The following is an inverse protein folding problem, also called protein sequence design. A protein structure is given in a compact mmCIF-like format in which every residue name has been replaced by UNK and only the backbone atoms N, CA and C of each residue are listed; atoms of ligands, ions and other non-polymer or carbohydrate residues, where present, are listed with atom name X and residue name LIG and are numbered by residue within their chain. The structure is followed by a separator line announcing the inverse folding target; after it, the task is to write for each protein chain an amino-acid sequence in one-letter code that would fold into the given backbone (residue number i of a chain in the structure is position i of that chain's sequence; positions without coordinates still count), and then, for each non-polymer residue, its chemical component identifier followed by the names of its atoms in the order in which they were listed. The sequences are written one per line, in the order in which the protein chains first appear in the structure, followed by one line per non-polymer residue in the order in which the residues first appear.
data_IF_226075551091
#
_entry.id   IF_226075551091
#
_cell.length_a   1.000
_cell.length_b   1.000
_cell.length_c   1.000
_cell.angle_alpha   90.00
_cell.angle_beta   90.00
_cell.angle_gamma   90.00
#
_symmetry.space_group_name_H-M   'P 1'
#
loop_
_entity.id
_entity.type
_entity.pdbx_description
1 polymer ?
#
# COMPACT_ATOMS: atom_id res chain seq x y z
N UNK A 1 9.35 23.09 -9.19
CA UNK A 1 8.60 23.97 -9.63
C UNK A 1 9.16 24.10 -10.95
N UNK A 2 7.75 24.42 -12.04
CA UNK A 2 8.20 24.52 -13.64
C UNK A 2 8.56 25.67 -13.19
N UNK A 3 9.87 26.29 -14.38
CA UNK A 3 10.43 27.75 -14.14
C UNK A 3 10.49 27.63 -15.78
N UNK A 4 10.35 28.48 -16.37
CA UNK A 4 9.96 28.36 -17.91
C UNK A 4 10.96 27.26 -18.59
N UNK A 5 9.54 26.65 -18.63
CA UNK A 5 9.48 25.32 -19.57
C UNK A 5 10.49 24.15 -18.75
N UNK A 6 11.61 23.92 -18.35
CA UNK A 6 12.25 23.36 -17.42
C UNK A 6 11.49 23.04 -16.31
N UNK A 7 11.99 21.55 -15.71
CA UNK A 7 11.80 21.07 -14.36
C UNK A 7 12.67 21.25 -13.25
N UNK A 8 12.48 22.34 -12.70
CA UNK A 8 13.93 22.69 -11.47
C UNK A 8 13.18 21.65 -10.68
N UNK A 9 13.97 20.72 -10.23
CA UNK A 9 14.13 20.19 -9.20
C UNK A 9 14.89 20.39 -7.40
N UNK A 10 13.93 21.70 -6.88
CA UNK A 10 14.16 22.46 -5.96
C UNK A 10 13.87 21.59 -4.76
N UNK A 11 14.57 21.44 -3.95
CA UNK A 11 14.38 19.96 -2.75
C UNK A 11 13.18 21.08 -2.01
N UNK A 12 12.18 20.34 -1.78
CA UNK A 12 11.03 21.06 -1.02
C UNK A 12 10.95 21.70 0.51
N UNK A 13 10.32 22.79 0.90
CA UNK A 13 10.61 23.03 1.79
C UNK A 13 10.73 21.97 3.30
N UNK A 14 9.98 21.48 3.07
CA UNK A 14 10.20 20.30 4.29
C UNK A 14 11.49 19.10 4.31
N UNK A 15 12.12 19.32 2.94
CA UNK A 15 13.50 18.98 2.97
C UNK A 15 14.90 19.19 2.82
N UNK A 16 14.32 21.06 2.96
CA UNK A 16 15.54 21.51 3.76
C UNK A 16 15.68 21.80 5.01
N UNK A 17 14.82 21.58 6.28
CA UNK A 17 14.66 21.28 7.61
C UNK A 17 15.15 20.09 8.13
N UNK A 18 15.93 20.15 9.29
CA UNK A 18 15.87 19.13 9.89
C UNK A 18 14.91 19.27 10.78
N UNK A 19 14.75 17.96 10.87
CA UNK A 19 12.87 18.15 12.42
C UNK A 19 13.49 17.51 13.18
N UNK A 20 13.06 17.81 14.48
CA UNK A 20 13.03 17.47 15.97
C UNK A 20 12.62 15.77 16.02
N UNK A 21 11.37 15.96 15.26
CA UNK A 21 10.73 14.62 14.88
C UNK A 21 9.65 14.68 13.42
N UNK A 22 9.49 13.26 13.64
CA UNK A 22 8.45 13.14 12.26
C UNK A 22 7.64 11.94 13.03
N UNK A 23 6.36 12.24 12.93
CA UNK A 23 5.12 11.40 13.35
C UNK A 23 4.43 10.69 11.70
N UNK A 24 4.31 9.73 11.51
CA UNK A 24 3.29 9.62 10.64
C UNK A 24 2.22 9.01 11.38
N UNK A 25 1.02 9.80 10.78
CA UNK A 25 -0.35 9.15 11.25
C UNK A 25 -0.59 7.78 10.42
N UNK A 26 -1.48 7.04 10.65
CA UNK A 26 -1.94 5.81 9.89
C UNK A 26 -0.39 5.48 8.39
N UNK A 27 0.18 5.25 9.19
CA UNK A 27 1.32 4.77 8.54
C UNK A 27 1.24 3.89 7.61
N UNK A 28 0.51 2.90 7.39
CA UNK A 28 0.07 2.06 6.17
C UNK A 28 0.21 2.64 5.30
N UNK A 29 -0.25 4.08 4.98
CA UNK A 29 -0.06 4.69 3.67
C UNK A 29 1.15 4.66 3.04
N UNK A 30 2.03 4.40 3.73
CA UNK A 30 3.53 4.88 2.83
C UNK A 30 4.14 3.02 3.02
N UNK A 31 3.11 1.91 2.70
CA UNK A 31 3.24 0.22 2.72
C UNK A 31 4.48 -0.27 2.14
N UNK A 32 3.80 0.52 0.88
CA UNK A 32 4.76 0.59 -0.55
C UNK A 32 5.83 1.39 -0.75
N UNK A 33 7.19 0.63 -0.59
CA UNK A 33 8.11 1.58 -0.70
C UNK A 33 8.96 2.09 -1.95
N UNK A 34 8.20 1.60 -3.20
CA UNK A 34 8.21 2.20 -4.47
C UNK A 34 7.20 3.64 -4.89
N UNK A 35 6.47 3.69 -4.03
CA UNK A 35 5.47 4.73 -4.40
C UNK A 35 6.61 6.24 -4.24
N UNK A 36 6.07 7.15 -4.44
CA UNK A 36 6.48 8.82 -4.29
C UNK A 36 6.47 9.16 -2.83
N UNK A 37 5.05 8.74 -2.28
CA UNK A 37 4.80 9.33 -0.70
C UNK A 37 6.02 8.58 0.19
N UNK A 38 6.31 7.58 -0.27
CA UNK A 38 7.33 6.59 0.95
C UNK A 38 8.53 7.16 0.73
N UNK A 39 9.22 7.36 -0.72
CA UNK A 39 10.14 7.88 -0.84
C UNK A 39 10.58 9.17 -0.10
N UNK A 40 9.59 10.35 -0.13
CA UNK A 40 9.83 11.24 0.41
C UNK A 40 9.88 11.43 1.95
N UNK A 41 8.54 10.16 2.15
CA UNK A 41 8.76 10.58 3.97
C UNK A 41 9.95 10.04 4.62
N UNK A 42 10.47 8.85 3.76
CA UNK A 42 11.85 8.84 4.21
C UNK A 42 13.29 9.69 4.57
N UNK A 43 12.83 10.78 2.97
CA UNK A 43 14.34 11.40 2.75
C UNK A 43 14.25 12.56 3.88
N UNK A 44 12.68 12.82 4.37
CA UNK A 44 12.94 13.94 5.65
C UNK A 44 14.13 13.83 6.14
N UNK A 45 14.27 14.72 6.61
CA UNK A 45 15.89 14.59 7.96
C UNK A 45 14.97 14.64 9.05
N UNK A 46 15.43 13.96 9.83
CA UNK A 46 15.55 14.33 11.32
C UNK A 46 15.81 13.41 12.40
N UNK A 47 15.75 13.76 13.61
CA UNK A 47 16.20 13.00 15.02
C UNK A 47 15.43 12.15 15.46
N UNK A 48 14.01 11.97 15.82
CA UNK A 48 13.08 11.15 15.94
C UNK A 48 11.69 11.19 14.99
N UNK A 49 11.48 9.36 14.90
CA UNK A 49 10.89 9.45 13.87
C UNK A 49 9.87 8.03 14.15
N UNK A 50 8.37 8.63 14.14
CA UNK A 50 7.01 7.85 14.71
C UNK A 50 6.14 7.27 13.60
N UNK A 51 5.61 5.93 13.86
CA UNK A 51 4.96 5.72 13.08
C UNK A 51 3.75 5.09 14.00
N UNK A 52 2.33 5.72 13.75
CA UNK A 52 1.18 5.64 14.38
C UNK A 52 0.05 4.81 13.21
N UNK A 53 -0.57 3.63 13.50
CA UNK A 53 -1.11 2.82 12.64
C UNK A 53 -1.69 1.74 13.50
N UNK A 54 -3.56 1.87 13.74
CA UNK A 54 -4.26 0.82 13.60
C UNK A 54 -3.94 -0.52 13.10
N UNK A 55 -3.69 -0.75 11.67
CA UNK A 55 -3.24 -2.12 11.42
C UNK A 55 -2.23 -1.79 11.17
N UNK A 56 -0.91 -1.99 11.36
CA UNK A 56 0.54 -2.22 11.39
C UNK A 56 1.00 -2.79 9.95
N UNK A 57 0.57 -4.06 10.08
CA UNK A 57 0.68 -5.19 8.84
C UNK A 57 -1.04 -5.60 8.34
N UNK A 58 -0.99 -5.35 6.62
CA UNK A 58 -2.20 -5.42 6.32
C UNK A 58 -2.02 -6.05 5.57
N UNK A 59 -0.80 -7.22 4.39
CA UNK A 59 -0.91 -7.91 3.52
C UNK A 59 0.09 -9.07 3.41
N UNK A 60 1.60 -8.24 3.61
CA UNK A 60 2.68 -8.55 3.17
C UNK A 60 3.72 -8.76 4.03
N UNK A 61 4.33 -9.14 4.65
CA UNK A 61 5.86 -9.12 5.28
C UNK A 61 6.60 -7.43 4.91
N UNK A 62 6.89 -8.27 3.40
CA UNK A 62 7.34 -6.50 2.90
C UNK A 62 6.47 -5.13 3.25
N UNK A 63 5.52 -5.08 3.59
CA UNK A 63 4.68 -3.52 3.99
C UNK A 63 5.57 -3.13 5.00
N UNK A 64 6.43 -3.72 6.47
CA UNK A 64 7.00 -3.54 7.29
C UNK A 64 8.60 -3.09 7.07
N UNK A 65 8.77 -3.50 5.70
CA UNK A 65 10.36 -3.29 5.30
C UNK A 65 10.04 -1.78 5.11
N UNK A 66 9.12 -0.86 4.64
CA UNK A 66 9.00 0.57 4.42
C UNK A 66 8.97 1.29 5.79
N UNK A 67 8.22 0.50 6.60
CA UNK A 67 8.08 1.31 8.03
C UNK A 67 9.50 1.14 8.88
N UNK A 68 10.06 0.37 8.46
CA UNK A 68 11.31 0.08 9.66
C UNK A 68 12.11 0.85 8.87
N UNK A 69 12.08 1.25 7.56
CA UNK A 69 13.16 2.12 6.49
C UNK A 69 12.55 3.34 7.00
N UNK A 70 11.39 3.93 7.30
CA UNK A 70 11.32 5.07 7.60
C UNK A 70 11.61 5.23 8.97
N UNK A 71 11.83 4.30 9.65
CA UNK A 71 12.07 4.57 11.03
C UNK A 71 13.57 4.57 11.02
N UNK A 72 14.30 3.98 10.11
CA UNK A 72 15.73 4.07 10.39
C UNK A 72 16.69 3.07 10.91
N UNK A 73 16.44 1.70 11.29
CA UNK A 73 16.50 1.30 12.69
C UNK A 73 17.41 0.46 11.24
N UNK A 74 18.62 0.45 12.57
CA UNK A 74 19.82 -0.41 12.34
C UNK A 74 19.78 -1.35 12.42
N UNK A 75 20.46 -2.67 12.37
CA UNK A 75 21.08 -2.65 10.70
C UNK A 75 19.61 -3.00 9.22
N UNK A 76 18.60 -2.78 10.22
CA UNK A 76 17.44 -3.19 9.47
C UNK A 76 17.08 -2.95 8.03
N UNK A 77 17.63 -1.43 7.70
CA UNK A 77 16.83 -0.64 7.01
C UNK A 77 18.03 -0.72 6.09
N UNK A 78 19.31 -0.82 6.13
CA UNK A 78 20.39 -0.75 5.24
C UNK A 78 20.64 -1.65 4.37
N UNK A 79 20.90 -1.20 3.30
CA UNK A 79 22.10 -2.06 2.63
C UNK A 79 23.43 -1.82 3.36
N UNK A 80 24.62 -3.69 2.44
CA UNK A 80 25.44 -3.71 2.90
C UNK A 80 25.88 -4.14 1.51
N UNK A 81 27.25 -3.90 1.76
CA UNK A 81 28.31 -4.84 0.47
C UNK A 81 29.04 -6.15 1.23
N UNK A 82 29.56 -6.89 0.52
CA UNK A 82 29.75 -8.42 0.66
C UNK A 82 31.24 -8.01 0.98
N UNK A 83 31.59 -7.14 0.15
CA UNK A 83 33.40 -7.20 0.28
C UNK A 83 34.07 -6.36 1.02
N UNK A 84 33.51 -5.03 1.65
CA UNK A 84 33.56 -4.10 2.45
C UNK A 84 32.28 -3.68 3.05
N UNK A 85 32.72 -2.88 4.41
CA UNK A 85 32.25 -2.54 5.48
C UNK A 85 30.99 -1.41 4.51
N UNK A 86 31.10 -0.77 3.47
CA UNK A 86 29.68 -0.12 2.51
C UNK A 86 28.30 -0.78 3.20
N UNK A 87 27.90 0.28 3.81
CA UNK A 87 26.48 0.77 4.01
C UNK A 87 25.92 2.10 3.86
N UNK A 88 25.13 1.81 3.45
CA UNK A 88 23.85 3.15 2.86
C UNK A 88 22.32 2.68 3.12
N UNK A 89 21.70 3.88 3.12
CA UNK A 89 20.17 3.89 3.70
C UNK A 89 19.71 3.52 2.72
N UNK A 90 20.16 4.49 1.06
CA UNK A 90 19.51 4.12 -0.47
C UNK A 90 20.44 3.31 -1.09
N UNK A 91 19.99 3.51 -2.68
CA UNK A 91 20.71 2.58 -3.48
C UNK A 91 21.87 3.14 -3.96
N UNK A 92 22.96 2.98 -3.95
CA UNK A 92 24.14 4.38 -4.01
C UNK A 92 24.64 4.08 -5.15
N UNK A 93 23.96 4.14 -6.05
CA UNK A 93 24.82 3.19 -7.16
C UNK A 93 24.46 4.31 -8.73
N UNK A 94 25.57 4.46 -9.37
CA UNK A 94 26.20 5.48 -10.58
C UNK A 94 25.36 4.75 -11.63
N UNK A 95 25.58 5.12 -12.85
CA UNK A 95 25.11 4.84 -14.28
C UNK A 95 26.17 3.94 -14.21
N UNK A 96 27.43 4.12 -14.41
CA UNK A 96 27.97 2.82 -14.40
C UNK A 96 27.55 1.17 -13.52
N UNK A 97 26.95 1.38 -12.90
CA UNK A 97 27.01 0.24 -11.69
C UNK A 97 27.63 -0.34 -10.94
N UNK A 98 28.52 1.06 -10.39
CA UNK A 98 29.52 1.30 -9.23
C UNK A 98 28.85 1.91 -8.00
N UNK A 99 28.91 1.15 -7.20
CA UNK A 99 28.65 1.64 -5.89
C UNK A 99 29.08 3.21 -6.02
N UNK A 100 28.90 4.19 -5.12
CA UNK A 100 29.23 5.78 -4.89
C UNK A 100 29.85 5.55 -3.88
N UNK A 101 30.22 5.23 -2.68
CA UNK A 101 30.91 4.76 -1.14
C UNK A 101 31.81 3.83 -1.76
N UNK A 102 31.76 2.78 -2.28
CA UNK A 102 33.08 1.93 -2.15
C UNK A 102 33.15 1.17 -3.81
N UNK A 103 33.04 1.77 -4.91
CA UNK A 103 33.03 1.53 -5.98
C UNK A 103 32.95 -0.11 -6.54
N UNK A 104 32.45 -1.42 -5.61
CA UNK A 104 32.11 -2.01 -5.98
C UNK A 104 30.64 -2.24 -6.81
N UNK A 105 30.40 -3.33 -7.95
CA UNK A 105 29.38 -3.94 -8.17
C UNK A 105 28.20 -3.99 -7.37
N UNK A 106 27.32 -3.73 -8.32
CA UNK A 106 25.57 -4.14 -7.69
C UNK A 106 25.55 -5.15 -6.66
N UNK A 107 26.03 -6.03 -7.58
CA UNK A 107 26.02 -7.78 -7.50
C UNK A 107 26.40 -8.12 -5.95
N UNK A 108 27.28 -7.05 -5.58
CA UNK A 108 28.22 -7.35 -4.77
C UNK A 108 27.31 -6.55 -3.15
N UNK A 109 26.42 -5.96 -3.40
CA UNK A 109 25.75 -5.21 -2.11
C UNK A 109 24.38 -6.32 -2.11
N UNK A 110 23.42 -6.10 -0.90
CA UNK A 110 22.47 -6.91 -0.77
C UNK A 110 21.72 -5.83 0.27
N UNK A 111 20.17 -5.93 0.47
CA UNK A 111 19.53 -5.12 1.04
C UNK A 111 19.60 -6.40 2.29
N UNK A 112 19.83 -5.80 3.84
CA UNK A 112 20.00 -6.86 4.69
C UNK A 112 18.73 -7.44 4.76
N UNK A 113 17.21 -6.69 4.78
CA UNK A 113 15.92 -7.01 4.72
C UNK A 113 15.67 -8.05 3.95
N UNK A 114 16.16 -7.66 2.59
CA UNK A 114 15.83 -8.99 1.97
C UNK A 114 16.24 -10.08 2.03
N UNK A 115 17.86 -10.15 2.66
CA UNK A 115 18.38 -11.07 2.62
C UNK A 115 17.91 -12.30 3.75
N UNK A 116 17.70 -11.62 5.29
CA UNK A 116 17.55 -12.10 6.32
C UNK A 116 15.59 -12.31 6.39
N UNK A 117 15.19 -11.60 5.95
CA UNK A 117 13.85 -11.25 6.42
C UNK A 117 12.66 -12.12 5.02
N UNK A 118 12.88 -11.12 3.95
CA UNK A 118 11.84 -11.37 3.14
C UNK A 118 11.89 -12.50 2.64
N UNK A 119 13.00 -12.48 1.57
CA UNK A 119 13.07 -13.99 1.51
C UNK A 119 12.87 -15.01 1.36
N UNK A 120 13.87 -15.08 2.57
CA UNK A 120 13.56 -16.79 3.28
C UNK A 120 12.08 -16.91 3.80
N UNK A 121 10.96 -15.72 4.31
CA UNK A 121 9.97 -16.09 4.52
C UNK A 121 9.01 -16.16 3.20
N UNK A 122 9.19 -15.76 2.20
CA UNK A 122 8.31 -15.75 0.71
C UNK A 122 8.41 -17.20 0.48
N UNK A 123 9.73 -17.75 0.91
CA UNK A 123 10.57 -18.90 0.02
C UNK A 123 9.79 -20.15 0.86
N UNK A 124 10.62 -20.40 2.21
CA UNK A 124 10.12 -21.19 2.39
C UNK A 124 8.26 -21.17 3.83
N UNK A 125 8.24 -19.82 4.02
CA UNK A 125 6.75 -20.01 4.80
C UNK A 125 7.12 -19.90 6.10
N UNK A 126 6.32 -20.44 6.72
CA UNK A 126 6.38 -21.15 8.31
C UNK A 126 7.82 -22.47 8.42
N UNK A 127 8.36 -22.57 7.80
CA UNK A 127 9.16 -23.75 7.57
C UNK A 127 11.29 -23.28 6.93
N UNK A 128 11.95 -24.39 7.46
CA UNK A 128 13.37 -24.23 7.43
C UNK A 128 13.23 -22.79 8.13
N UNK A 129 14.23 -21.70 7.13
CA UNK A 129 14.88 -20.71 7.17
C UNK A 129 13.80 -19.63 7.09
N UNK A 130 12.33 -19.93 7.14
CA UNK A 130 11.18 -18.85 6.81
C UNK A 130 10.61 -18.80 8.39
N UNK A 131 11.25 -19.88 9.26
CA UNK A 131 10.78 -20.03 10.53
C UNK A 131 11.66 -19.41 11.41
N UNK A 132 12.80 -19.45 11.35
CA UNK A 132 13.89 -18.73 11.73
C UNK A 132 13.79 -16.61 11.72
N UNK A 133 13.54 -16.53 10.15
CA UNK A 133 13.51 -15.18 9.81
C UNK A 133 12.18 -14.89 10.69
N UNK A 134 10.76 -15.71 10.81
CA UNK A 134 10.01 -15.09 11.45
C UNK A 134 10.27 -14.82 13.15
N UNK A 135 10.93 -15.81 13.61
CA UNK A 135 11.64 -15.48 14.97
C UNK A 135 12.17 -13.89 14.87
N UNK A 136 13.11 -14.12 14.09
CA UNK A 136 13.86 -13.16 13.84
C UNK A 136 13.00 -11.71 14.24
N UNK A 137 11.83 -12.01 13.06
CA UNK A 137 11.07 -10.29 13.20
C UNK A 137 10.36 -10.22 14.39
N UNK A 138 9.81 -11.28 14.88
CA UNK A 138 9.34 -10.81 16.32
C UNK A 138 9.94 -10.17 17.00
N UNK A 139 11.00 -10.91 17.29
CA UNK A 139 12.20 -10.45 18.66
C UNK A 139 12.32 -8.63 18.16
N UNK A 140 12.56 -8.60 16.77
CA UNK A 140 12.88 -7.19 16.35
C UNK A 140 11.73 -6.10 16.83
N UNK A 141 10.41 -6.99 16.33
CA UNK A 141 9.31 -6.17 16.41
C UNK A 141 8.81 -5.66 18.16
N UNK A 142 9.53 -6.82 18.67
CA UNK A 142 9.03 -6.66 20.34
C UNK A 142 9.85 -5.23 20.74
N UNK A 143 10.83 -5.14 20.30
CA UNK A 143 11.56 -4.16 20.77
C UNK A 143 11.29 -2.52 20.10
N UNK A 144 10.57 -2.37 19.08
CA UNK A 144 10.75 -1.68 18.02
C UNK A 144 8.80 -1.14 18.08
N UNK A 145 8.35 -2.12 18.60
CA UNK A 145 6.93 -1.41 18.42
C UNK A 145 6.04 -1.60 19.81
N UNK A 146 5.47 -0.91 20.14
CA UNK A 146 4.12 -1.29 21.12
C UNK A 146 2.83 -1.38 20.66
N UNK A 147 2.34 -2.65 21.08
CA UNK A 147 0.96 -2.71 20.10
C UNK A 147 0.17 -3.65 21.33
N UNK A 148 -0.80 -2.57 21.81
CA UNK A 148 -1.76 -3.20 22.93
C UNK A 148 -3.77 -3.40 22.27
N UNK A 149 -3.68 -4.59 22.52
CA UNK A 149 -5.02 -5.20 21.87
C UNK A 149 -6.17 -4.81 22.80
N UNK A 150 -7.11 -4.20 22.36
CA UNK A 150 -8.82 -4.30 22.96
C UNK A 150 -8.65 -5.19 24.17
N UNK A 151 -8.96 -7.04 23.66
CA UNK A 151 -8.58 -7.60 25.01
C UNK A 151 -7.96 -7.57 26.11
N UNK A 152 -6.39 -7.30 25.39
CA UNK A 152 -5.45 -7.12 27.01
C UNK A 152 -5.83 -5.73 27.52
N UNK A 153 -6.78 -4.62 27.07
CA UNK A 153 -7.06 -2.99 27.91
C UNK A 153 -8.64 -2.65 28.02
N UNK A 154 -9.46 -3.96 28.06
CA UNK A 154 -10.84 -4.24 28.48
C UNK A 154 -11.33 -3.44 29.81
N UNK A 155 -10.00 -4.16 30.91
CA UNK A 155 -10.91 -3.48 31.72
C UNK A 155 -10.75 -1.80 31.87
N UNK A 156 -9.97 -1.06 31.25
CA UNK A 156 -9.45 0.36 31.29
C UNK A 156 -10.61 0.75 30.14
N UNK A 157 -11.12 -0.12 29.20
CA UNK A 157 -11.79 0.74 28.01
C UNK A 157 -13.30 0.31 28.53
N UNK A 158 -14.16 -0.48 29.43
CA UNK A 158 -15.34 -0.84 29.52
C UNK A 158 -16.28 -0.64 28.90
N UNK A 159 -15.43 -1.39 27.48
CA UNK A 159 -16.28 -1.46 25.83
C UNK A 159 -17.53 -2.59 26.26
N UNK A 160 -18.80 -2.22 25.67
CA UNK A 160 -19.98 -3.01 26.13
C UNK A 160 -19.19 -4.03 24.72
N UNK A 161 -19.79 -4.98 24.50
CA UNK A 161 -19.91 -6.40 24.13
C UNK A 161 -19.86 -5.85 22.79
N UNK A 162 -18.86 -6.43 21.03
CA UNK A 162 -19.48 -6.02 19.70
C UNK A 162 -20.33 -7.52 19.89
N UNK A 163 -21.80 -6.51 19.34
CA UNK A 163 -22.60 -7.47 18.43
C UNK A 163 -22.94 -7.75 17.02
N UNK A 164 -22.94 -8.18 16.65
CA UNK A 164 -22.61 -8.43 14.75
C UNK A 164 -23.79 -9.31 14.54
N UNK A 165 -24.80 -8.20 14.45
CA UNK A 165 -25.98 -8.94 13.84
C UNK A 165 -25.75 -9.00 11.92
N UNK A 166 -26.43 -9.78 11.57
CA UNK A 166 -26.42 -10.72 10.48
C UNK A 166 -27.87 -10.77 9.51
N UNK A 167 -28.32 -9.46 8.85
CA UNK A 167 -29.65 -9.40 8.68
C UNK A 167 -29.43 -9.79 7.03
N UNK A 168 -30.27 -11.07 6.49
CA UNK A 168 -30.44 -11.27 5.09
C UNK A 168 -31.44 -10.89 4.82
N UNK A 169 -31.40 -10.13 3.22
CA UNK A 169 -32.05 -9.20 2.78
C UNK A 169 -32.19 -10.55 1.39
N UNK A 170 -33.68 -10.49 0.73
CA UNK A 170 -33.65 -11.39 -0.30
C UNK A 170 -34.14 -9.92 -1.33
N UNK A 171 -33.43 -10.03 -2.85
CA UNK A 171 -34.19 -8.71 -3.26
C UNK A 171 -35.27 -9.30 -3.70
N UNK A 172 -36.10 -8.12 -4.29
CA UNK A 172 -37.29 -8.40 -5.24
C UNK A 172 -37.51 -8.55 -6.47
N UNK A 173 -38.58 -8.99 -6.78
CA UNK A 173 -38.70 -9.58 -7.96
C UNK A 173 -38.10 -8.93 -9.50
N UNK A 174 -38.16 -7.31 -9.16
CA UNK A 174 -38.05 -6.58 -10.35
C UNK A 174 -35.79 -6.17 -10.08
N UNK A 175 -35.38 -6.58 -8.66
CA UNK A 175 -34.25 -6.04 -8.14
C UNK A 175 -33.42 -7.40 -9.18
N UNK A 176 -34.00 -8.70 -8.89
CA UNK A 176 -33.83 -9.90 -9.42
C UNK A 176 -33.74 -10.36 -10.39
N UNK A 177 -34.50 -9.71 -11.41
CA UNK A 177 -34.57 -10.12 -12.99
C UNK A 177 -33.56 -9.11 -13.11
N UNK A 178 -33.04 -8.01 -12.64
CA UNK A 178 -32.03 -6.86 -13.35
C UNK A 178 -30.61 -7.62 -13.05
N UNK A 179 -30.51 -8.26 -11.96
CA UNK A 179 -29.38 -9.06 -11.31
C UNK A 179 -28.81 -10.17 -12.18
N UNK A 180 -29.79 -10.82 -12.67
CA UNK A 180 -29.61 -12.08 -13.04
C UNK A 180 -29.39 -11.33 -14.36
N UNK A 181 -29.90 -10.82 -14.78
CA UNK A 181 -29.84 -10.21 -16.61
C UNK A 181 -28.09 -9.39 -16.67
N UNK A 182 -27.87 -9.17 -15.42
CA UNK A 182 -26.02 -8.84 -15.56
C UNK A 182 -24.97 -9.62 -15.48
N UNK A 183 -26.00 -10.83 -14.64
CA UNK A 183 -25.11 -12.32 -13.98
C UNK A 183 -25.10 -12.83 -15.69
N UNK A 184 -25.74 -13.19 -16.30
CA UNK A 184 -25.91 -13.40 -17.11
C UNK A 184 -25.24 -13.01 -18.49
N UNK A 185 -24.75 -11.94 -18.59
CA UNK A 185 -23.73 -11.40 -19.30
C UNK A 185 -22.58 -11.89 -19.03
N UNK A 186 -22.10 -11.37 -17.58
CA UNK A 186 -21.15 -11.46 -16.83
C UNK A 186 -20.65 -12.81 -17.13
N UNK A 187 -21.45 -13.88 -16.75
CA UNK A 187 -21.12 -15.44 -17.40
C UNK A 187 -20.90 -15.44 -18.73
N UNK A 188 -21.53 -15.01 -19.72
CA UNK A 188 -21.23 -15.31 -21.33
C UNK A 188 -19.63 -14.61 -21.62
N UNK A 189 -19.20 -13.44 -21.08
CA UNK A 189 -17.61 -12.56 -20.72
C UNK A 189 -16.74 -13.48 -20.06
N UNK A 190 -17.58 -14.22 -19.08
CA UNK A 190 -16.08 -14.93 -18.17
C UNK A 190 -15.85 -16.16 -19.04
N UNK A 191 -16.59 -16.91 -19.34
CA UNK A 191 -16.96 -17.91 -19.89
C UNK A 191 -15.94 -18.12 -21.34
N UNK A 192 -15.98 -17.03 -22.52
CA UNK A 192 -15.29 -16.66 -23.31
C UNK A 192 -13.91 -16.26 -23.41
N UNK A 193 -13.39 -15.94 -21.99
CA UNK A 193 -12.09 -15.99 -21.55
C UNK A 193 -11.47 -17.43 -21.20
N UNK A 194 -12.72 -18.36 -20.62
CA UNK A 194 -11.99 -19.76 -20.33
C UNK A 194 -11.79 -20.38 -21.81
N UNK A 195 -12.56 -20.31 -22.17
CA UNK A 195 -12.44 -20.88 -23.86
C UNK A 195 -11.19 -20.56 -24.57
N UNK A 196 -10.51 -19.22 -24.23
CA UNK A 196 -9.47 -18.67 -25.04
C UNK A 196 -8.20 -19.09 -23.96
N UNK A 197 -8.52 -19.59 -22.95
CA UNK A 197 -7.12 -19.62 -21.84
C UNK A 197 -6.42 -18.68 -21.57
N UNK A 198 -7.09 -17.48 -21.73
CA UNK A 198 -6.44 -15.97 -21.58
C UNK A 198 -7.22 -15.30 -20.27
N UNK A 199 -7.78 -16.27 -18.69
CA UNK A 199 -8.19 -15.97 -17.53
C UNK A 199 -6.64 -15.26 -17.00
N UNK A 200 -5.98 -15.51 -17.05
CA UNK A 200 -4.39 -14.96 -16.21
C UNK A 200 -4.55 -13.51 -16.65
N UNK A 201 -4.26 -13.10 -18.53
CA UNK A 201 -4.09 -11.73 -18.58
C UNK A 201 -5.46 -11.08 -18.87
N UNK A 202 -6.46 -11.66 -18.50
CA UNK A 202 -7.62 -10.74 -18.04
C UNK A 202 -8.12 -10.64 -16.67
N UNK A 203 -7.66 -10.80 -15.60
CA UNK A 203 -7.71 -10.51 -14.36
C UNK A 203 -8.22 -9.64 -14.15
N UNK A 204 -7.74 -8.08 -14.97
CA UNK A 204 -8.73 -6.94 -14.21
C UNK A 204 -10.13 -6.91 -14.77
N UNK A 205 -10.60 -7.31 -16.25
CA UNK A 205 -11.54 -7.97 -16.45
C UNK A 205 -12.89 -8.28 -15.73
N UNK A 206 -12.36 -9.76 -15.44
CA UNK A 206 -12.76 -10.82 -14.13
C UNK A 206 -13.37 -9.79 -13.12
N UNK A 207 -12.60 -8.83 -12.28
CA UNK A 207 -12.44 -7.70 -11.48
C UNK A 207 -13.78 -6.75 -11.48
N UNK A 208 -13.96 -6.60 -13.22
CA UNK A 208 -14.75 -5.84 -13.31
C UNK A 208 -16.27 -5.73 -13.12
N UNK A 209 -16.05 -7.71 -13.96
CA UNK A 209 -17.71 -8.26 -14.26
C UNK A 209 -17.51 -8.51 -12.89
N UNK A 210 -17.30 -8.90 -11.61
CA UNK A 210 -17.61 -8.83 -10.16
C UNK A 210 -18.09 -7.90 -9.55
N UNK A 211 -17.09 -6.48 -9.86
CA UNK A 211 -17.53 -5.39 -8.54
C UNK A 211 -18.92 -5.17 -9.94
N UNK A 212 -19.24 -5.30 -10.82
CA UNK A 212 -20.67 -4.93 -11.12
C UNK A 212 -21.92 -5.65 -10.85
N UNK A 213 -21.24 -6.98 -10.68
CA UNK A 213 -22.36 -7.79 -9.70
C UNK A 213 -22.83 -7.55 -8.19
N UNK A 214 -21.24 -7.08 -7.32
CA UNK A 214 -21.67 -6.23 -6.36
C UNK A 214 -22.43 -4.99 -6.19
N UNK A 215 -22.26 -3.98 -7.18
CA UNK A 215 -22.71 -3.00 -7.27
C UNK A 215 -24.75 -3.30 -7.50
N UNK A 216 -24.98 -4.23 -8.52
CA UNK A 216 -26.15 -4.62 -8.39
C UNK A 216 -27.00 -5.19 -7.90
N UNK A 217 -26.17 -5.87 -6.26
CA UNK A 217 -26.94 -6.09 -5.48
C UNK A 217 -27.00 -4.96 -4.39
N UNK A 218 -26.61 -3.91 -4.31
CA UNK A 218 -26.58 -2.54 -3.77
C UNK A 218 -27.29 -1.58 -4.43
N UNK A 219 -27.08 -1.27 -5.59
CA UNK A 219 -28.19 -0.67 -6.04
C UNK A 219 -28.55 -0.40 -7.79
N UNK A 220 -29.01 -0.52 -7.99
CA UNK A 220 -29.42 -0.37 -9.70
C UNK A 220 -28.40 0.35 -10.65
N UNK A 221 -28.88 2.32 -9.95
CA UNK A 221 -28.42 3.05 -10.45
C UNK A 221 -26.81 2.84 -10.89
N UNK A 222 -26.00 2.24 -9.64
CA UNK A 222 -24.85 2.20 -9.57
C UNK A 222 -24.08 1.60 -10.84
N UNK A 223 -25.16 0.97 -11.52
CA UNK A 223 -24.52 -0.15 -13.11
C UNK A 223 -25.04 1.12 -14.04
N UNK A 224 -26.28 1.63 -14.20
CA UNK A 224 -26.76 2.26 -14.74
C UNK A 224 -25.57 3.65 -14.74
N UNK A 225 -25.49 4.37 -14.21
CA UNK A 225 -24.83 5.93 -14.43
C UNK A 225 -23.42 5.74 -14.86
N UNK A 226 -23.08 4.70 -14.84
CA UNK A 226 -21.42 4.57 -16.12
C UNK A 226 -21.92 4.53 -17.46
N UNK A 227 -23.28 4.27 -17.93
CA UNK A 227 -23.60 4.19 -19.05
C UNK A 227 -23.63 5.77 -19.53
N UNK A 228 -23.70 6.75 -19.34
CA UNK A 228 -24.38 8.04 -20.19
C UNK A 228 -22.99 9.15 -19.82
N UNK A 229 -22.10 8.70 -19.85
CA UNK A 229 -20.95 9.67 -20.35
C UNK A 229 -20.71 10.10 -21.86
N UNK A 230 -21.99 10.54 -22.58
CA UNK A 230 -21.71 11.32 -24.02
C UNK A 230 -21.06 12.41 -23.13
N UNK A 231 -20.17 12.76 -23.42
CA UNK A 231 -19.50 14.55 -23.69
C UNK A 231 -20.43 15.74 -22.44
N UNK A 232 -20.16 15.44 -21.49
CA UNK A 232 -20.12 17.19 -21.13
C UNK A 232 -19.90 17.18 -19.02
N UNK A 233 -18.53 17.94 -19.28
CA UNK A 233 -17.77 17.58 -18.31
C UNK A 233 -17.99 18.90 -17.55
N UNK A 234 -19.50 19.34 -16.46
CA UNK A 234 -19.88 20.01 -15.50
C UNK A 234 -19.09 19.26 -14.01
N UNK A 235 -18.46 19.79 -13.66
CA UNK A 235 -17.46 19.72 -12.77
C UNK A 235 -18.43 19.96 -11.39
N UNK A 236 -19.39 19.00 -11.06
CA UNK A 236 -20.14 18.79 -9.65
C UNK A 236 -20.02 17.88 -8.98
N UNK A 237 -19.89 18.64 -7.45
CA UNK A 237 -19.39 17.74 -6.48
C UNK A 237 -20.73 16.40 -6.31
N UNK A 238 -20.39 15.42 -6.49
CA UNK A 238 -21.12 14.06 -6.77
C UNK A 238 -21.78 13.99 -4.80
N UNK A 239 -21.28 14.59 -3.54
CA UNK A 239 -22.30 14.33 -2.40
C UNK A 239 -23.57 15.57 -2.29
N UNK A 240 -22.79 16.90 -2.92
CA UNK A 240 -23.80 17.95 -2.36
C UNK A 240 -24.02 18.60 -3.51
N UNK A 241 -24.00 18.17 -5.01
CA UNK A 241 -24.50 18.68 -6.33
C UNK A 241 -24.04 20.02 -6.26
N UNK A 242 -23.24 21.23 -5.54
CA UNK A 242 -22.50 22.29 -5.89
C UNK A 242 -21.39 22.16 -6.78
N UNK A 243 -20.66 23.10 -7.78
CA UNK A 243 -20.00 23.31 -8.62
C UNK A 243 -18.75 23.26 -7.77
N UNK A 244 -17.59 23.08 -7.70
CA UNK A 244 -16.31 23.33 -7.50
C UNK A 244 -15.53 24.47 -7.29
N UNK A 245 -15.58 24.95 -6.34
CA UNK A 245 -15.26 26.46 -6.08
C UNK A 245 -13.41 26.16 -6.33
N UNK A 246 -13.38 27.38 -7.61
CA UNK A 246 -11.77 26.60 -7.65
C UNK A 246 -10.43 26.99 -6.91
N UNK A 247 -9.58 25.83 -7.03
CA UNK A 247 -8.86 26.10 -6.03
C UNK A 247 -7.85 27.16 -5.67
N UNK A 248 -7.84 27.97 -4.25
CA UNK A 248 -7.03 28.93 -4.52
C UNK A 248 -5.92 28.71 -5.46
N UNK A 249 -5.10 29.47 -6.25
CA UNK A 249 -4.71 29.85 -7.30
C UNK A 249 -3.51 29.98 -6.34
N UNK A 250 -2.16 29.35 -5.64
CA UNK A 250 -1.01 29.44 -5.06
C UNK A 250 0.61 29.46 -5.86
#
# INVERSE_FOLDING_TARGET
MKRKGELIKVPSPLHTRHWYRIVLDEAHSIKDRYCSTARSAVMLDSTYRWCLSGTPLQNRVGELYSLIRFLRIYPYSYYFCKKCECKSLSWPFRMSDTCMHCEHKSMSHFCWWNRYILNPITKWGYEFEGADAMKTLSKVLRRIMLRRTKVEKAADLKLPPREVLIRWEELDAEENDFYESIYMQSKRKFMSYVEEDTLGTHYANVFELLIRLRQAVDHPYLVVQKGSSTDEKDEICELCSNPFEDPIKV
#
